data_IF_170915456472
#
_entry.id   IF_170915456472
#
_cell.length_a   1.000
_cell.length_b   1.000
_cell.length_c   1.000
_cell.angle_alpha   90.00
_cell.angle_beta   90.00
_cell.angle_gamma   90.00
#
_symmetry.space_group_name_H-M   'P 1'
#
loop_
_entity.id
_entity.type
_entity.pdbx_description
1 polymer ?
#
# COMPACT_ATOMS: atom_id res chain seq x y z
N UNK A 1 0.47 14.03 -45.33
CA UNK A 1 0.10 14.58 -44.23
C UNK A 1 0.98 14.98 -43.04
N UNK A 2 0.98 15.95 -42.46
CA UNK A 2 2.16 16.19 -40.68
C UNK A 2 1.05 15.67 -40.15
N UNK A 3 2.05 15.10 -38.82
CA UNK A 3 1.19 14.68 -37.64
C UNK A 3 0.22 15.64 -36.70
N UNK A 4 1.04 16.79 -36.63
CA UNK A 4 -0.05 17.88 -36.39
C UNK A 4 -1.64 17.71 -37.32
N UNK A 5 -1.36 18.15 -38.36
CA UNK A 5 -3.03 17.97 -38.61
C UNK A 5 -4.00 17.52 -38.62
N UNK A 6 -3.66 15.73 -38.07
CA UNK A 6 -4.15 14.66 -37.85
C UNK A 6 -4.73 14.43 -36.35
N UNK A 7 -3.75 15.41 -35.57
CA UNK A 7 -4.40 15.13 -33.99
C UNK A 7 -4.77 15.79 -33.21
N UNK A 8 -5.87 16.66 -34.09
CA UNK A 8 -6.54 17.86 -33.58
C UNK A 8 -8.10 17.57 -34.76
N UNK A 9 -8.08 16.06 -35.15
CA UNK A 9 -9.22 15.81 -36.17
C UNK A 9 -10.50 14.86 -35.23
N UNK A 10 -11.94 15.08 -35.26
CA UNK A 10 -12.63 14.27 -34.66
C UNK A 10 -12.60 13.01 -34.86
N UNK A 11 -12.19 12.36 -36.42
CA UNK A 11 -12.23 10.76 -36.74
C UNK A 11 -10.75 10.11 -36.08
N UNK A 12 -9.54 11.13 -35.84
CA UNK A 12 -8.57 10.59 -35.21
C UNK A 12 -9.17 9.86 -33.77
N UNK A 13 -9.62 10.40 -33.29
CA UNK A 13 -10.16 10.26 -31.71
C UNK A 13 -11.50 9.01 -31.69
N UNK A 14 -12.61 9.07 -32.66
CA UNK A 14 -13.48 8.02 -32.88
C UNK A 14 -12.24 6.87 -33.18
N UNK A 15 -11.52 6.94 -33.91
CA UNK A 15 -10.90 5.86 -34.28
C UNK A 15 -9.93 5.38 -33.27
N UNK A 16 -9.49 6.51 -32.21
CA UNK A 16 -8.83 5.55 -31.20
C UNK A 16 -9.34 4.63 -29.96
N UNK A 17 -10.47 5.53 -29.66
CA UNK A 17 -11.50 5.12 -28.99
C UNK A 17 -11.79 3.67 -29.35
N UNK A 18 -12.35 3.21 -30.60
CA UNK A 18 -12.99 2.34 -31.37
C UNK A 18 -11.30 1.00 -31.26
N UNK A 19 -10.38 1.53 -31.03
CA UNK A 19 -8.88 0.23 -31.40
C UNK A 19 -8.85 0.15 -29.79
N UNK A 20 -8.72 1.10 -28.74
CA UNK A 20 -8.81 0.97 -27.31
C UNK A 20 -9.60 -0.18 -26.95
N UNK A 21 -11.05 0.18 -27.03
CA UNK A 21 -11.98 -0.76 -27.09
C UNK A 21 -11.79 -2.06 -27.63
N UNK A 22 -11.27 -2.57 -28.80
CA UNK A 22 -10.79 -3.82 -29.40
C UNK A 22 -10.01 -4.68 -28.66
N UNK A 23 -8.91 -3.62 -28.30
CA UNK A 23 -7.76 -4.28 -27.51
C UNK A 23 -8.12 -4.94 -26.07
N UNK A 24 -8.75 -3.97 -25.21
CA UNK A 24 -9.53 -4.58 -24.23
C UNK A 24 -10.02 -5.39 -24.16
N UNK A 25 -11.13 -5.79 -25.34
CA UNK A 25 -12.41 -6.64 -25.46
C UNK A 25 -11.36 -7.90 -25.98
N UNK A 26 -10.23 -8.47 -26.50
CA UNK A 26 -9.44 -9.16 -26.80
C UNK A 26 -8.78 -9.62 -25.56
N UNK A 27 -8.05 -8.45 -25.30
CA UNK A 27 -7.90 -9.34 -23.58
C UNK A 27 -8.36 -9.52 -22.80
N UNK A 28 -9.42 -9.34 -22.53
CA UNK A 28 -10.38 -9.71 -21.55
C UNK A 28 -10.98 -11.27 -22.55
N UNK A 29 -10.99 -11.60 -23.58
CA UNK A 29 -11.41 -12.80 -24.18
C UNK A 29 -9.89 -13.45 -24.30
N UNK A 30 -8.66 -13.19 -23.88
CA UNK A 30 -7.51 -13.72 -24.17
C UNK A 30 -7.94 -14.61 -22.46
N UNK A 31 -7.98 -13.40 -21.64
CA UNK A 31 -7.98 -13.77 -20.04
C UNK A 31 -8.83 -14.92 -19.78
N UNK A 32 -10.34 -14.93 -20.35
CA UNK A 32 -10.82 -15.94 -20.30
C UNK A 32 -11.10 -17.18 -20.67
N UNK A 33 -10.51 -17.11 -21.89
CA UNK A 33 -10.31 -18.31 -22.42
C UNK A 33 -9.00 -19.17 -22.52
N UNK A 34 -8.08 -18.72 -22.40
CA UNK A 34 -6.60 -18.99 -21.97
C UNK A 34 -5.95 -18.04 -21.04
N UNK A 35 -6.08 -18.47 -19.84
CA UNK A 35 -5.34 -17.46 -18.89
C UNK A 35 -3.55 -17.74 -18.37
N UNK A 36 -3.52 -18.83 -19.21
CA UNK A 36 -1.99 -19.03 -19.30
C UNK A 36 -1.61 -18.64 -20.23
N UNK A 37 -1.79 -17.91 -21.23
CA UNK A 37 -1.49 -17.65 -22.16
C UNK A 37 -1.65 -15.44 -21.72
N UNK A 38 -2.66 -15.26 -21.08
CA UNK A 38 -2.80 -14.41 -20.76
C UNK A 38 -1.53 -13.87 -19.78
N UNK A 39 -1.41 -14.50 -18.52
CA UNK A 39 -0.20 -15.02 -18.04
C UNK A 39 0.96 -14.79 -18.60
N UNK A 40 1.63 -14.69 -19.59
CA UNK A 40 3.15 -14.59 -20.70
C UNK A 40 2.39 -13.02 -21.05
N UNK A 41 1.37 -12.95 -21.45
CA UNK A 41 0.86 -11.20 -21.97
C UNK A 41 1.19 -10.75 -20.70
N UNK A 42 0.65 -10.80 -19.60
CA UNK A 42 1.10 -9.91 -18.71
C UNK A 42 2.64 -9.58 -17.85
N UNK A 43 2.95 -11.06 -18.03
CA UNK A 43 4.45 -10.69 -18.01
C UNK A 43 5.07 -9.69 -18.83
N UNK A 44 5.10 -9.81 -20.03
CA UNK A 44 5.54 -8.65 -20.70
C UNK A 44 5.00 -7.40 -20.48
N UNK A 45 3.65 -7.20 -20.41
CA UNK A 45 3.41 -6.23 -20.70
C UNK A 45 2.36 -5.39 -19.70
N UNK A 46 2.60 -6.57 -18.30
CA UNK A 46 1.25 -6.04 -17.09
C UNK A 46 2.03 -4.65 -16.83
N UNK A 47 2.96 -4.17 -16.41
CA UNK A 47 3.58 -3.15 -16.32
C UNK A 47 2.67 -1.42 -17.05
N UNK A 48 3.08 -2.04 -18.01
CA UNK A 48 2.45 -0.98 -19.19
C UNK A 48 0.68 -1.16 -19.16
N UNK A 49 0.34 -1.99 -18.80
CA UNK A 49 -1.23 -1.69 -18.48
C UNK A 49 -1.53 -1.15 -17.19
N UNK A 50 -0.35 -1.24 -16.04
CA UNK A 50 -0.82 -0.71 -15.31
C UNK A 50 -1.03 1.58 -14.97
N UNK A 51 -0.33 1.19 -15.93
CA UNK A 51 -0.69 3.01 -16.74
C UNK A 51 -1.72 3.61 -16.77
N UNK A 52 -2.17 2.57 -17.39
CA UNK A 52 -3.73 2.73 -18.10
C UNK A 52 -4.65 3.40 -17.07
N UNK A 53 -5.03 3.05 -16.09
CA UNK A 53 -6.13 3.61 -15.16
C UNK A 53 -5.45 5.08 -14.83
N UNK A 54 -4.53 5.65 -15.03
CA UNK A 54 -4.05 6.95 -15.02
C UNK A 54 -4.43 8.03 -15.91
N UNK A 55 -4.12 6.92 -17.57
CA UNK A 55 -4.13 7.99 -18.53
C UNK A 55 -5.41 7.86 -19.01
N UNK A 56 -6.50 6.46 -18.79
CA UNK A 56 -7.76 6.43 -19.87
C UNK A 56 -8.82 6.45 -18.75
N UNK A 57 -9.50 7.53 -18.27
CA UNK A 57 -10.76 7.34 -17.57
C UNK A 57 -11.62 6.80 -17.52
N UNK A 58 -12.17 6.94 -19.10
CA UNK A 58 -13.09 6.08 -19.47
C UNK A 58 -13.12 4.99 -19.74
N UNK A 59 -12.01 4.16 -19.91
CA UNK A 59 -12.29 3.06 -19.60
C UNK A 59 -11.34 1.92 -18.42
N UNK A 60 -11.32 2.98 -17.41
CA UNK A 60 -10.13 2.60 -15.88
C UNK A 60 -10.35 1.26 -15.73
N UNK A 61 -11.85 1.15 -15.32
CA UNK A 61 -12.50 0.17 -14.70
C UNK A 61 -12.27 -1.41 -15.71
N UNK A 62 -12.60 -1.24 -16.75
CA UNK A 62 -12.16 -2.47 -17.85
C UNK A 62 -11.03 -2.89 -18.15
N UNK A 63 -10.15 -1.75 -17.48
CA UNK A 63 -8.20 -1.86 -17.52
C UNK A 63 -8.00 -2.35 -16.23
N UNK A 64 -8.78 -2.01 -15.04
CA UNK A 64 -8.78 -2.44 -14.00
C UNK A 64 -8.96 -4.52 -13.87
N UNK A 65 -9.77 -4.76 -14.32
CA UNK A 65 -10.54 -6.30 -14.79
C UNK A 65 -9.40 -6.93 -15.29
N UNK A 66 -8.53 -6.25 -16.09
CA UNK A 66 -7.02 -7.21 -16.53
C UNK A 66 -5.86 -7.22 -15.58
N UNK A 67 -5.92 -6.74 -14.61
CA UNK A 67 -4.92 -6.40 -14.29
C UNK A 67 -4.72 -8.09 -13.23
N UNK A 68 -3.06 -8.00 -13.39
CA UNK A 68 -2.97 -9.33 -11.98
C UNK A 68 -2.56 -8.46 -10.68
N UNK A 69 -2.67 -9.66 -9.57
CA UNK A 69 -1.44 -9.44 -8.63
C UNK A 69 -1.32 -10.48 -8.00
N UNK A 70 -0.39 -10.44 -6.80
CA UNK A 70 -0.11 -11.48 -5.82
C UNK A 70 -1.09 -11.41 -4.47
N UNK A 71 -1.26 -11.82 -3.70
CA UNK A 71 -2.28 -11.76 -2.66
C UNK A 71 -1.43 -12.64 -1.29
N UNK A 72 -1.84 -11.76 -0.25
CA UNK A 72 -1.29 -12.63 1.01
C UNK A 72 -2.17 -14.26 1.32
N UNK A 73 -3.06 -14.60 0.43
CA UNK A 73 -4.24 -15.71 0.34
C UNK A 73 -2.75 -16.57 -0.11
N UNK A 74 -1.77 -16.29 -1.20
CA UNK A 74 -1.18 -17.17 -1.87
C UNK A 74 0.58 -17.00 -1.48
N UNK A 75 1.29 -17.77 -0.24
CA UNK A 75 2.47 -17.85 -0.33
C UNK A 75 3.50 -17.41 -0.97
N UNK A 76 2.96 -17.35 -2.15
CA UNK A 76 4.16 -17.12 -3.43
C UNK A 76 4.19 -16.08 -4.17
N UNK A 77 5.19 -15.82 -4.73
CA UNK A 77 5.01 -14.45 -6.00
C UNK A 77 4.73 -14.52 -6.98
N UNK A 78 3.55 -15.48 -6.98
CA UNK A 78 2.72 -15.36 -8.30
C UNK A 78 2.11 -14.50 -8.08
N UNK A 79 1.77 -14.04 -9.71
CA UNK A 79 0.97 -12.17 -9.48
C UNK A 79 -0.15 -13.20 -11.01
N UNK A 80 -1.10 -13.74 -10.24
CA UNK A 80 -2.01 -14.63 -11.02
C UNK A 80 -3.34 -14.38 -10.70
N UNK A 81 -3.72 -13.52 -9.53
CA UNK A 81 -4.83 -13.27 -9.22
C UNK A 81 -5.76 -12.04 -9.69
N UNK A 82 -6.60 -12.12 -10.55
CA UNK A 82 -7.32 -10.88 -10.57
C UNK A 82 -8.37 -10.22 -9.25
N UNK A 83 -9.01 -9.02 -9.67
CA UNK A 83 -9.72 -8.63 -8.83
C UNK A 83 -10.95 -9.24 -8.49
N UNK A 84 -11.74 -9.77 -9.01
CA UNK A 84 -12.96 -10.83 -9.69
C UNK A 84 -12.32 -11.79 -8.64
N UNK A 85 -11.57 -12.63 -8.57
CA UNK A 85 -10.56 -13.35 -7.65
C UNK A 85 -10.93 -13.28 -6.28
N UNK A 86 -10.39 -11.82 -5.99
CA UNK A 86 -10.33 -11.46 -4.49
C UNK A 86 -11.60 -11.20 -4.48
N UNK A 87 -12.44 -10.21 -4.46
CA UNK A 87 -13.87 -10.40 -4.62
C UNK A 87 -14.95 -11.42 -4.38
N UNK A 88 -14.56 -12.86 -5.24
CA UNK A 88 -15.41 -13.97 -5.04
C UNK A 88 -15.04 -14.33 -3.44
N UNK A 89 -13.68 -14.22 -2.84
CA UNK A 89 -13.40 -14.53 -1.40
C UNK A 89 -13.57 -13.61 -0.91
N UNK A 90 -13.98 -12.63 -1.02
CA UNK A 90 -14.31 -11.42 0.44
C UNK A 90 -15.33 -12.20 1.59
N UNK A 91 -14.69 -12.13 2.73
CA UNK A 91 -16.13 -12.51 3.41
C UNK A 91 -17.47 -11.79 3.18
N UNK A 92 -18.62 -11.83 4.03
CA UNK A 92 -19.62 -11.20 3.36
C UNK A 92 -19.63 -9.45 3.98
N UNK A 93 -18.83 -9.60 5.19
CA UNK A 93 -18.74 -8.64 6.21
C UNK A 93 -17.81 -7.57 5.67
N UNK A 94 -16.87 -7.80 4.79
CA UNK A 94 -15.47 -7.28 4.25
C UNK A 94 -16.12 -6.13 2.97
N UNK A 95 -15.92 -5.08 3.12
CA UNK A 95 -16.23 -3.89 2.17
C UNK A 95 -15.64 -3.34 1.02
N UNK A 96 -14.48 -3.44 1.52
CA UNK A 96 -13.13 -3.12 0.61
C UNK A 96 -12.41 -3.58 0.30
N UNK A 97 -11.35 -3.39 -0.56
CA UNK A 97 -10.20 -4.24 -1.25
C UNK A 97 -9.13 -3.66 -0.47
N UNK A 98 -8.69 -4.58 0.32
CA UNK A 98 -7.47 -4.27 1.13
C UNK A 98 -5.48 -4.67 0.34
N UNK A 99 -4.95 -3.55 0.12
CA UNK A 99 -3.73 -3.62 -0.02
C UNK A 99 -2.48 -3.55 0.57
N UNK A 100 -1.16 -3.71 0.26
CA UNK A 100 -0.17 -3.14 0.68
C UNK A 100 1.12 -3.03 -0.76
N UNK A 101 2.20 -1.85 -0.72
CA UNK A 101 2.95 -1.75 -1.50
C UNK A 101 4.45 -1.38 -0.37
N UNK A 102 5.29 -2.26 -1.40
CA UNK A 102 6.72 -2.47 -0.81
C UNK A 102 7.41 -3.00 -1.36
N UNK A 103 8.94 -2.36 -1.34
CA UNK A 103 9.67 -2.91 -2.27
C UNK A 103 10.11 -4.26 -2.79
N UNK A 104 9.55 -5.12 -1.58
CA UNK A 104 9.59 -6.56 -2.24
C UNK A 104 8.33 -7.59 -1.77
N UNK A 105 8.27 -8.54 -2.86
CA UNK A 105 7.12 -8.93 -2.18
C UNK A 105 6.87 -10.09 -0.70
N UNK A 106 8.09 -10.16 -0.02
CA UNK A 106 8.47 -10.82 1.07
C UNK A 106 8.61 -9.34 2.17
N UNK A 107 9.05 -8.27 2.13
CA UNK A 107 8.16 -7.16 2.95
C UNK A 107 7.36 -6.68 2.96
N UNK A 108 6.28 -7.17 1.41
CA UNK A 108 4.94 -7.02 1.46
C UNK A 108 4.23 -7.65 2.57
N UNK A 109 4.65 -9.11 2.27
CA UNK A 109 4.04 -10.36 3.04
C UNK A 109 4.30 -10.61 4.18
N UNK A 110 5.33 -9.77 4.45
CA UNK A 110 5.39 -10.13 6.32
C UNK A 110 5.74 -8.85 6.91
N UNK A 111 5.24 -7.95 6.31
CA UNK A 111 4.70 -6.66 6.67
C UNK A 111 3.78 -6.57 8.08
N UNK A 112 4.59 -5.92 8.91
CA UNK A 112 3.66 -5.94 10.41
C UNK A 112 2.02 -5.21 10.25
N UNK A 113 1.59 -4.42 9.06
CA UNK A 113 0.32 -3.67 8.84
C UNK A 113 -0.52 -5.41 8.49
N UNK A 114 -0.35 -6.61 7.68
CA UNK A 114 -1.31 -7.23 7.82
C UNK A 114 -1.64 -8.32 9.04
N UNK A 115 -0.67 -8.35 9.51
CA UNK A 115 -0.63 -9.49 11.22
C UNK A 115 -2.21 -9.40 11.84
N UNK A 116 -3.17 -8.21 12.12
CA UNK A 116 -4.90 -8.22 11.97
C UNK A 116 -5.08 -8.89 11.03
N UNK A 117 -5.28 -8.44 9.88
CA UNK A 117 -5.85 -8.86 8.51
C UNK A 117 -5.75 -10.71 8.63
N UNK A 118 -4.46 -10.72 8.55
CA UNK A 118 -3.71 -12.30 8.53
C UNK A 118 -4.62 -12.91 9.51
N UNK A 119 -5.33 -12.45 10.45
CA UNK A 119 -5.56 -13.13 11.75
C UNK A 119 -7.06 -13.38 11.83
N UNK A 120 -7.77 -12.81 11.05
CA UNK A 120 -9.17 -12.16 10.25
C UNK A 120 -9.24 -13.30 9.14
N UNK A 121 -8.32 -13.81 8.53
CA UNK A 121 -7.95 -14.47 7.30
C UNK A 121 -8.84 -13.13 5.93
N UNK A 122 -8.03 -12.21 6.24
CA UNK A 122 -8.48 -11.21 5.12
C UNK A 122 -7.58 -10.99 4.25
N UNK A 123 -8.08 -10.96 2.90
CA UNK A 123 -7.07 -11.14 1.87
C UNK A 123 -6.11 -9.93 1.68
N UNK A 124 -5.34 -9.53 1.06
CA UNK A 124 -5.02 -8.56 0.99
C UNK A 124 -3.89 -8.45 -0.27
N UNK A 125 -4.30 -7.45 -1.39
CA UNK A 125 -2.98 -7.38 -2.23
C UNK A 125 -1.88 -7.15 -2.29
N UNK A 126 -0.83 -7.83 -2.76
CA UNK A 126 0.76 -7.29 -2.44
C UNK A 126 0.91 -6.81 -3.58
N UNK A 127 1.10 -5.41 -4.06
CA UNK A 127 1.86 -4.30 -4.99
C UNK A 127 3.59 -4.18 -4.36
N UNK A 128 3.88 -4.70 -5.22
CA UNK A 128 5.86 -4.82 -5.51
C UNK A 128 6.22 -3.55 -6.48
N UNK A 129 5.70 -3.08 -7.55
CA UNK A 129 6.14 -2.72 -8.66
C UNK A 129 6.28 -1.05 -8.67
N UNK A 130 7.65 -0.41 -8.78
CA UNK A 130 7.40 1.12 -8.61
C UNK A 130 6.53 2.08 -9.34
N UNK A 131 5.14 1.48 -10.12
CA UNK A 131 4.38 2.30 -10.52
C UNK A 131 2.91 1.85 -9.88
N UNK A 132 2.74 0.51 -8.92
CA UNK A 132 1.73 0.60 -8.52
C UNK A 132 1.14 1.53 -7.33
N UNK A 133 2.34 2.38 -6.65
CA UNK A 133 1.90 3.53 -5.86
C UNK A 133 1.01 4.36 -6.78
N UNK A 134 1.47 5.07 -7.75
CA UNK A 134 1.03 5.61 -8.58
C UNK A 134 -0.06 5.21 -9.19
N UNK A 135 -0.55 3.86 -9.85
CA UNK A 135 -1.95 2.95 -9.80
C UNK A 135 -2.89 3.48 -8.37
N UNK A 136 -2.29 2.76 -7.38
CA UNK A 136 -3.34 3.00 -6.63
C UNK A 136 -3.47 4.11 -6.26
N UNK A 137 -2.87 5.17 -6.20
CA UNK A 137 -3.40 6.97 -6.58
C UNK A 137 -4.52 7.42 -7.38
N UNK A 138 -5.24 6.44 -8.61
CA UNK A 138 -5.63 7.06 -9.51
C UNK A 138 -6.73 5.85 -9.49
N UNK A 139 -6.59 4.16 -8.98
CA UNK A 139 -7.83 3.21 -8.75
C UNK A 139 -8.08 3.63 -7.42
N UNK A 140 -8.69 4.54 -7.66
CA UNK A 140 -9.78 4.51 -6.19
C UNK A 140 -10.92 3.14 -6.08
N UNK A 141 -11.72 2.68 -7.18
CA UNK A 141 -12.62 1.19 -6.72
C UNK A 141 -12.60 0.84 -7.75
N UNK A 142 -13.41 -0.38 -7.40
CA UNK A 142 -13.85 -1.43 -8.54
C UNK A 142 -14.71 -2.18 -8.25
N UNK A 143 -15.86 -2.40 -9.08
CA UNK A 143 -17.25 -2.64 -8.88
C UNK A 143 -17.76 -2.47 -7.08
N UNK A 144 -17.15 -1.44 -7.16
CA UNK A 144 -18.09 -0.40 -5.66
C UNK A 144 -17.51 -0.34 -4.50
N UNK A 145 -15.91 -0.78 -4.51
CA UNK A 145 -15.38 -1.43 -3.64
C UNK A 145 -14.25 -0.30 -3.41
N UNK A 146 -14.07 0.14 -2.32
CA UNK A 146 -12.83 1.03 -2.41
C UNK A 146 -11.86 0.33 -2.16
N UNK A 147 -10.53 1.07 -2.67
CA UNK A 147 -9.38 0.14 -1.94
C UNK A 147 -8.78 0.94 -0.95
N UNK A 148 -7.88 0.04 0.19
CA UNK A 148 -7.90 0.65 1.69
C UNK A 148 -5.89 0.20 1.31
N UNK A 149 -5.35 1.44 2.09
CA UNK A 149 -3.62 0.25 1.79
C UNK A 149 -3.54 0.65 3.63
N UNK A 150 -3.05 -0.85 3.72
CA UNK A 150 -3.18 -1.30 5.26
C UNK A 150 -1.86 -0.67 5.74
N UNK A 151 -1.13 -0.02 5.56
CA UNK A 151 0.22 0.95 5.73
C UNK A 151 -0.59 2.40 6.02
N UNK A 152 -1.64 2.89 6.12
CA UNK A 152 -2.06 3.86 6.00
C UNK A 152 -2.85 4.15 7.15
N UNK A 153 -3.10 4.91 7.49
CA UNK A 153 -4.37 5.52 8.54
C UNK A 153 -5.49 5.02 7.28
N UNK A 154 -6.67 4.54 8.26
CA UNK A 154 -7.95 4.36 7.35
C UNK A 154 -8.58 5.38 7.65
N UNK A 155 -9.89 6.12 6.45
CA UNK A 155 -10.39 7.02 7.05
C UNK A 155 -11.68 6.96 7.69
N UNK A 156 -12.05 6.06 8.33
CA UNK A 156 -13.22 5.59 9.33
C UNK A 156 -12.40 5.60 10.60
N UNK A 157 -13.68 5.86 11.31
CA UNK A 157 -13.25 6.00 12.81
C UNK A 157 -13.02 4.83 13.84
N UNK A 158 -11.51 4.03 13.14
CA UNK A 158 -10.94 3.12 13.98
C UNK A 158 -10.89 3.33 15.79
N UNK A 159 -11.89 1.60 16.70
CA UNK A 159 -11.77 1.79 17.44
C UNK A 159 -10.22 2.30 18.16
N UNK A 160 -9.75 3.03 19.19
CA UNK A 160 -8.02 3.22 19.22
C UNK A 160 -8.18 2.41 20.58
N UNK A 161 -7.22 1.04 20.91
CA UNK A 161 -7.14 0.21 22.04
C UNK A 161 -7.33 1.01 23.41
N UNK A 162 -7.99 0.09 23.86
CA UNK A 162 -8.05 1.21 25.59
C UNK A 162 -6.72 0.86 26.42
N UNK A 163 -6.64 2.29 26.68
CA UNK A 163 -4.95 1.72 26.73
C UNK A 163 -5.06 2.45 29.21
N UNK A 164 -4.04 1.96 29.46
CA UNK A 164 -3.96 2.12 31.01
C UNK A 164 -3.51 3.59 31.21
N UNK A 165 -3.61 3.94 32.39
CA UNK A 165 -2.72 5.24 32.55
C UNK A 165 -1.12 5.28 32.46
N UNK A 166 -0.53 4.37 32.90
CA UNK A 166 0.97 3.73 32.62
C UNK A 166 1.25 3.55 31.11
N UNK A 167 0.88 3.45 30.67
CA UNK A 167 0.18 2.94 29.00
C UNK A 167 0.84 4.27 28.56
N UNK A 168 -0.20 5.26 28.35
CA UNK A 168 -0.17 6.73 27.99
C UNK A 168 0.94 7.73 28.49
N UNK A 169 1.30 7.33 29.78
CA UNK A 169 2.82 8.07 30.37
C UNK A 169 3.78 7.47 29.43
N UNK A 170 3.78 6.46 29.50
CA UNK A 170 4.87 6.11 28.13
C UNK A 170 5.03 6.27 26.75
N UNK A 171 3.23 6.32 25.77
CA UNK A 171 3.08 6.51 24.92
C UNK A 171 3.72 8.28 25.11
N UNK A 172 3.61 9.30 26.37
CA UNK A 172 3.67 11.03 26.22
C UNK A 172 5.33 10.76 26.13
N UNK A 173 5.79 9.98 26.55
CA UNK A 173 7.41 9.77 26.84
C UNK A 173 8.14 9.25 25.43
N UNK A 174 7.60 8.37 24.95
CA UNK A 174 8.29 8.13 23.83
C UNK A 174 7.78 9.31 22.47
N UNK A 175 6.81 10.01 22.52
CA UNK A 175 6.58 11.28 21.57
C UNK A 175 7.35 12.09 22.22
N UNK A 176 7.83 13.03 23.32
CA UNK A 176 8.61 13.49 23.52
C UNK A 176 9.57 13.50 23.22
N UNK A 177 10.70 12.08 22.92
CA UNK A 177 11.91 11.81 23.02
C UNK A 177 11.98 11.56 21.27
N UNK A 178 10.83 11.38 19.80
CA UNK A 178 10.75 11.20 19.45
C UNK A 178 10.77 12.56 18.31
N UNK A 179 9.79 13.95 18.86
CA UNK A 179 9.56 15.18 18.74
C UNK A 179 9.28 14.97 17.50
N UNK A 180 9.69 15.88 16.36
CA UNK A 180 9.48 16.42 15.43
C UNK A 180 9.40 15.15 14.09
N UNK A 181 9.89 13.25 14.55
CA UNK A 181 9.92 13.01 13.83
C UNK A 181 8.97 12.00 13.33
N UNK A 182 7.93 11.90 14.77
CA UNK A 182 6.91 11.07 14.07
C UNK A 182 5.33 12.62 14.83
N UNK A 183 4.08 12.11 14.03
CA UNK A 183 2.98 13.14 14.43
C UNK A 183 2.47 12.83 15.81
N UNK A 184 2.75 11.46 15.94
CA UNK A 184 1.70 10.75 17.22
C UNK A 184 2.11 9.45 17.73
N UNK A 185 2.19 9.11 18.99
CA UNK A 185 2.86 8.05 19.24
C UNK A 185 1.58 6.96 19.64
N UNK A 186 0.80 6.03 18.92
CA UNK A 186 -0.57 5.73 19.18
C UNK A 186 -0.17 4.17 19.45
N UNK A 187 -1.05 3.66 20.37
CA UNK A 187 -1.63 1.93 20.65
C UNK A 187 -1.94 1.41 19.73
N UNK A 188 -0.93 0.29 19.03
CA UNK A 188 -1.79 -0.54 17.66
C UNK A 188 -2.86 -0.98 18.36
N UNK A 189 -3.99 -1.24 17.17
CA UNK A 189 -4.82 -1.93 17.28
C UNK A 189 -4.55 -3.26 15.74
N UNK A 190 -3.59 -2.88 15.35
CA UNK A 190 -3.13 -3.81 13.87
C UNK A 190 -2.11 -4.90 14.07
N UNK A 191 -1.19 -4.36 15.32
CA UNK A 191 0.00 -5.54 15.46
C UNK A 191 -0.59 -6.64 16.67
N UNK A 192 0.32 -7.47 16.24
CA UNK A 192 0.21 -8.75 16.75
C UNK A 192 1.33 -9.63 17.88
N UNK A 193 2.17 -9.57 16.88
CA UNK A 193 3.38 -9.92 16.97
C UNK A 193 4.77 -8.89 17.32
N UNK A 194 4.78 -8.27 16.46
CA UNK A 194 5.72 -7.32 16.29
C UNK A 194 4.97 -6.24 17.29
N UNK A 195 6.64 -5.35 17.41
CA UNK A 195 6.50 -4.50 18.57
C UNK A 195 6.01 -3.01 17.91
N UNK A 196 6.29 -2.63 17.36
CA UNK A 196 6.08 -1.38 16.43
C UNK A 196 5.89 -1.29 15.05
N UNK A 197 5.11 -0.18 14.42
CA UNK A 197 5.46 -0.10 12.39
C UNK A 197 5.22 1.52 12.87
N UNK A 198 5.36 1.80 11.33
CA UNK A 198 5.09 3.33 11.15
C UNK A 198 4.32 3.52 10.16
N UNK A 199 3.08 4.50 10.46
CA UNK A 199 1.45 4.37 9.86
C UNK A 199 1.99 5.91 9.13
N UNK A 200 1.82 5.98 7.51
CA UNK A 200 1.36 7.29 7.05
C UNK A 200 0.03 7.79 7.35
N UNK A 201 -0.41 9.33 7.34
CA UNK A 201 -1.26 9.35 7.29
C UNK A 201 -2.59 8.86 5.91
N UNK A 202 -3.70 8.76 5.54
CA UNK A 202 -4.77 8.47 4.19
C UNK A 202 -4.13 9.46 2.77
N UNK A 203 -3.99 10.82 3.09
CA UNK A 203 -4.03 11.65 2.16
C UNK A 203 -2.50 11.72 1.91
N UNK A 204 -1.19 11.27 2.61
CA UNK A 204 0.16 11.36 2.71
C UNK A 204 0.73 10.35 1.76
N UNK A 205 1.84 10.75 0.58
CA UNK A 205 2.21 9.79 -0.26
C UNK A 205 2.87 9.33 0.60
N UNK A 206 3.34 7.99 -0.17
CA UNK A 206 4.46 6.35 0.36
C UNK A 206 6.17 7.25 -0.01
N UNK A 207 6.59 6.43 0.51
CA UNK A 207 8.27 6.63 -0.66
C UNK A 207 8.38 6.78 -1.53
N UNK A 208 7.54 5.39 -1.90
CA UNK A 208 7.97 5.46 -3.99
C UNK A 208 7.12 6.42 -4.38
N UNK A 209 6.26 7.15 -4.45
CA UNK A 209 5.61 8.28 -5.01
C UNK A 209 6.22 9.30 -4.72
N UNK A 210 6.60 9.40 -3.45
CA UNK A 210 7.86 10.64 -2.82
C UNK A 210 8.71 10.95 -3.60
N UNK A 211 9.54 9.77 -3.87
CA UNK A 211 10.50 9.68 -5.18
C UNK A 211 9.89 10.01 -6.38
N UNK A 212 9.29 9.74 -6.80
CA UNK A 212 8.74 9.89 -8.44
C UNK A 212 8.28 11.43 -8.38
N UNK A 213 7.85 12.49 -7.19
CA UNK A 213 7.19 13.56 -7.47
C UNK A 213 8.76 14.52 -7.14
N UNK A 214 9.70 14.16 -6.97
CA UNK A 214 10.84 14.89 -6.43
C UNK A 214 11.99 14.52 -7.84
N UNK A 215 11.79 13.37 -8.12
CA UNK A 215 12.48 12.93 -9.29
C UNK A 215 12.13 14.18 -10.64
N UNK A 216 10.52 14.27 -10.61
CA UNK A 216 10.00 15.41 -11.45
C UNK A 216 10.16 17.05 -11.01
N UNK A 217 10.60 17.12 -10.08
CA UNK A 217 10.63 18.39 -9.53
C UNK A 217 9.79 19.22 -8.32
N UNK A 218 9.29 18.38 -7.75
CA UNK A 218 8.29 18.49 -6.96
C UNK A 218 9.22 18.34 -5.21
N UNK A 219 9.15 19.63 -4.64
CA UNK A 219 9.73 19.50 -3.09
C UNK A 219 9.05 18.58 -2.20
N UNK A 220 8.91 17.59 -2.34
CA UNK A 220 8.14 17.27 -0.88
C UNK A 220 8.87 17.20 0.68
N UNK A 221 8.31 17.74 1.33
CA UNK A 221 8.93 17.64 3.09
C UNK A 221 9.74 16.63 3.57
N UNK A 222 9.86 15.97 4.69
CA UNK A 222 9.29 14.82 5.02
C UNK A 222 8.42 14.11 5.57
N UNK A 223 8.57 12.67 6.07
CA UNK A 223 7.24 12.06 6.02
C UNK A 223 7.33 12.38 7.48
N UNK A 224 5.89 12.52 8.08
CA UNK A 224 5.85 12.74 9.56
C UNK A 224 5.22 11.14 9.84
N UNK A 225 5.37 10.17 10.00
CA UNK A 225 4.48 8.96 10.26
C UNK A 225 4.14 9.13 12.06
N UNK A 226 3.22 8.28 11.67
CA UNK A 226 2.53 8.03 13.01
C UNK A 226 3.33 6.77 13.62
N UNK A 227 4.07 6.84 15.29
CA UNK A 227 4.88 5.24 15.71
C UNK A 227 3.73 4.73 16.01
N UNK A 228 3.31 3.59 15.55
CA UNK A 228 2.43 2.24 16.49
C UNK A 228 3.18 1.67 17.39
N UNK A 229 2.87 1.24 18.57
CA UNK A 229 3.28 0.43 19.34
C UNK A 229 2.50 -0.33 19.90
N UNK A 230 2.24 -2.29 19.57
CA UNK A 230 2.02 -2.94 20.56
C UNK A 230 2.16 -2.89 21.90
N UNK A 231 1.38 -2.26 22.82
CA UNK A 231 1.41 -2.41 24.41
C UNK A 231 1.04 -3.98 24.61
N UNK A 232 1.21 -4.83 24.00
CA UNK A 232 0.99 -6.56 24.78
C UNK A 232 2.48 -6.62 24.67
N UNK A 233 3.26 -6.63 23.64
CA UNK A 233 4.39 -6.89 23.17
C UNK A 233 5.83 -6.96 24.19
N UNK A 234 6.71 -7.85 24.16
CA UNK A 234 7.61 -8.16 25.78
C UNK A 234 8.69 -7.07 25.75
N UNK A 235 8.86 -6.60 24.18
CA UNK A 235 9.74 -5.52 24.03
C UNK A 235 9.28 -3.89 24.62
N UNK A 236 7.86 -3.57 24.59
CA UNK A 236 7.40 -2.25 25.09
C UNK A 236 7.27 -2.43 26.29
N UNK A 237 6.55 -4.00 26.73
CA UNK A 237 6.96 -4.36 28.66
C UNK A 237 8.13 -4.11 29.36
N UNK A 238 9.28 -3.77 27.92
CA UNK A 238 10.84 -3.91 29.26
C UNK A 238 10.51 -2.15 28.84
N UNK A 239 9.96 -1.42 27.48
CA UNK A 239 10.63 -0.40 27.81
C UNK A 239 9.94 0.17 28.64
N UNK A 240 8.77 0.05 29.53
CA UNK A 240 8.19 0.97 30.14
C UNK A 240 8.64 0.23 31.89
N UNK A 241 9.77 -0.13 31.63
CA UNK A 241 10.79 -0.46 33.00
C UNK A 241 11.97 0.37 32.95
N UNK A 242 12.52 0.67 32.15
CA UNK A 242 13.80 1.35 32.07
C UNK A 242 13.51 2.84 31.95
N UNK A 243 14.90 3.90 32.33
CA UNK A 243 14.14 5.51 32.13
C UNK A 243 15.45 6.22 31.70
N UNK A 244 16.01 7.04 31.48
CA UNK A 244 17.50 7.94 30.91
C UNK A 244 17.49 7.69 30.11
N UNK A 245 19.20 7.21 29.93
CA UNK A 245 19.67 7.35 28.26
C UNK A 245 19.36 5.60 28.13
N UNK A 246 19.33 4.70 28.89
CA UNK A 246 19.10 3.65 28.42
C UNK A 246 17.37 3.61 27.73
N UNK A 247 16.39 4.25 28.10
CA UNK A 247 15.03 4.57 27.55
C UNK A 247 14.85 4.99 26.07
N UNK A 248 15.82 6.15 25.93
CA UNK A 248 15.93 6.62 24.82
C UNK A 248 16.69 6.13 23.19
N UNK A 249 18.13 5.33 23.80
CA UNK A 249 18.38 4.61 23.14
C UNK A 249 17.51 3.22 22.43
N UNK A 250 16.66 2.55 23.38
CA UNK A 250 15.85 2.30 22.97
C UNK A 250 14.68 2.17 21.93
N UNK A 251 14.12 3.47 22.62
CA UNK A 251 12.99 3.98 21.56
C UNK A 251 13.82 4.25 20.15
N UNK A 252 14.81 4.98 20.11
CA UNK A 252 15.71 5.23 18.69
C UNK A 252 16.19 4.14 17.76
N UNK A 253 16.68 2.93 18.48
CA UNK A 253 16.70 1.20 17.73
C UNK A 253 14.70 0.79 17.54
N UNK A 254 14.03 1.08 18.14
CA UNK A 254 13.19 0.47 18.19
C UNK A 254 12.04 1.42 16.70
N UNK A 255 12.53 2.77 16.65
CA UNK A 255 12.22 3.36 15.45
C UNK A 255 13.09 3.36 14.81
N UNK A 256 14.18 3.41 14.55
CA UNK A 256 14.77 3.19 13.12
C UNK A 256 14.89 1.57 12.34
N UNK A 257 14.38 0.71 13.72
CA UNK A 257 14.12 -1.04 13.65
C UNK A 257 12.57 -0.55 12.28
N UNK A 258 11.90 0.34 12.50
CA UNK A 258 10.41 0.10 11.96
C UNK A 258 10.60 1.23 10.63
N UNK A 259 11.91 2.06 10.52
CA UNK A 259 12.36 2.66 9.43
C UNK A 259 12.68 1.62 8.21
N UNK A 260 13.91 0.85 8.28
CA UNK A 260 14.10 -0.08 7.72
C UNK A 260 12.89 -0.51 7.18
N UNK A 261 12.20 -1.85 8.12
CA UNK A 261 10.91 -2.65 8.16
C UNK A 261 10.02 -1.77 6.92
N UNK A 262 10.02 -0.82 6.66
CA UNK A 262 9.35 0.02 5.84
C UNK A 262 9.78 0.36 4.41
N UNK A 263 10.60 -0.20 4.71
CA UNK A 263 11.58 -0.21 3.36
C UNK A 263 12.73 1.63 3.50
N UNK A 264 12.70 2.22 4.47
CA UNK A 264 13.28 3.23 4.70
C UNK A 264 14.67 3.20 5.27
N UNK A 265 15.18 4.33 4.94
CA UNK A 265 17.05 4.23 5.60
C UNK A 265 16.61 5.16 6.61
N UNK A 266 17.06 4.76 7.73
CA UNK A 266 17.35 5.52 9.21
C UNK A 266 18.75 6.87 9.06
N UNK A 267 18.42 7.85 9.37
CA UNK A 267 18.97 9.33 9.21
C UNK A 267 20.36 8.92 9.99
N UNK A 268 20.91 8.21 11.33
CA UNK A 268 21.85 8.11 11.08
C UNK A 268 21.85 6.55 11.93
N UNK A 269 22.81 5.93 10.75
CA UNK A 269 22.83 4.55 11.19
C UNK A 269 23.64 3.98 11.80
N UNK A 270 24.68 4.75 12.25
CA UNK A 270 26.14 4.57 12.97
C UNK A 270 26.22 4.92 14.58
#
# INVERSE_FOLDING_TARGET
MSREILQDHPLVDSIKKALTKRVIDALKKLKDNDINAYKEFWKEYGLVLKEGPAEDFEHKEAIAELLLFATSNKETHEVDQTLDDYISRMPSDQKDIYYCVADTFEGALNSPHLESLKSKNTEVLLLTDRIDEWLMSTLFEFKGKSFINVAKTSNEAEEKPKTTKDQNELLTKVADHLGERVSEVLPSSRLKDSACCLVLQSNEPGIQLRKILEAAGQKMGDAVPIFELNMKHKLIKKLSKIDGKDFKAFVDFLYDYAVIAEGGSPKDPF
#
